data_IF_476583210408
#
_entry.id   IF_476583210408
#
_cell.length_a   1.000
_cell.length_b   1.000
_cell.length_c   1.000
_cell.angle_alpha   90.00
_cell.angle_beta   90.00
_cell.angle_gamma   90.00
#
_symmetry.space_group_name_H-M   'P 1'
#
loop_
_entity.id
_entity.type
_entity.pdbx_description
1 polymer ?
#
# COMPACT_ATOMS: atom_id res chain seq x y z
N UNK A 1 -14.12 -1.37 6.47
CA UNK A 1 -13.98 -2.40 8.01
C UNK A 1 -15.30 -2.90 7.86
N UNK A 2 -16.33 -3.10 7.33
CA UNK A 2 -17.86 -3.95 7.57
C UNK A 2 -18.58 -2.82 8.15
N UNK A 3 -19.88 -3.33 8.81
CA UNK A 3 -20.60 -2.32 9.12
C UNK A 3 -21.59 -3.42 10.54
N UNK A 4 -22.13 -2.83 11.60
CA UNK A 4 -22.83 -3.60 12.71
C UNK A 4 -22.31 -3.95 13.73
N UNK A 5 -22.80 -5.46 14.47
CA UNK A 5 -21.99 -6.27 15.23
C UNK A 5 -20.85 -6.92 14.93
N UNK A 6 -20.17 -7.16 13.51
CA UNK A 6 -19.42 -7.75 13.33
C UNK A 6 -18.88 -6.87 12.46
N UNK A 7 -18.58 -5.46 13.07
CA UNK A 7 -17.79 -4.21 12.50
C UNK A 7 -16.40 -4.67 13.14
N UNK A 8 -14.98 -4.33 12.24
CA UNK A 8 -13.73 -4.83 12.38
C UNK A 8 -13.31 -3.33 13.20
N UNK A 9 -13.18 -4.50 14.96
CA UNK A 9 -12.84 -3.61 16.10
C UNK A 9 -11.27 -3.16 15.55
N UNK A 10 -10.84 -3.18 14.75
CA UNK A 10 -9.56 -3.39 14.48
C UNK A 10 -9.54 -1.80 13.59
N UNK A 11 -10.65 -1.12 13.08
CA UNK A 11 -10.31 -0.18 11.82
C UNK A 11 -9.66 0.98 12.70
N UNK A 12 -10.15 1.03 13.37
CA UNK A 12 -9.63 2.82 14.23
C UNK A 12 -7.62 2.52 13.91
N UNK A 13 -7.28 1.69 14.50
CA UNK A 13 -5.78 1.19 14.49
C UNK A 13 -5.34 1.06 13.28
N UNK A 14 -5.89 0.32 12.17
CA UNK A 14 -5.70 -0.17 10.97
C UNK A 14 -5.69 1.26 9.78
N UNK A 15 -6.63 2.18 10.52
CA UNK A 15 -6.44 3.42 9.52
C UNK A 15 -5.22 4.70 10.08
N UNK A 16 -5.12 3.98 11.31
CA UNK A 16 -3.81 4.86 11.68
C UNK A 16 -2.64 4.32 11.45
N UNK A 17 -2.60 3.17 11.43
CA UNK A 17 -1.16 2.52 10.75
C UNK A 17 -0.96 2.60 9.21
N UNK A 18 -2.13 2.68 8.33
CA UNK A 18 -2.16 2.65 7.14
C UNK A 18 -2.12 4.26 6.71
N UNK A 19 -2.21 5.07 7.73
CA UNK A 19 -1.83 6.51 7.50
C UNK A 19 -0.37 7.09 7.40
N UNK A 20 -0.01 6.62 8.24
CA UNK A 20 1.49 6.43 9.65
C UNK A 20 2.40 6.01 8.12
N UNK A 21 1.99 4.92 7.99
CA UNK A 21 2.78 4.15 6.89
C UNK A 21 3.14 4.76 5.54
N UNK A 22 1.81 5.03 4.97
CA UNK A 22 1.70 6.25 3.51
C UNK A 22 2.50 7.38 3.59
N UNK A 23 2.30 8.38 4.91
CA UNK A 23 2.71 9.32 5.06
C UNK A 23 4.57 8.76 5.14
N UNK A 24 5.29 8.42 5.81
CA UNK A 24 6.35 8.14 5.54
C UNK A 24 6.94 7.41 4.51
N UNK A 25 6.41 7.08 3.82
CA UNK A 25 7.03 6.16 2.36
C UNK A 25 6.32 7.46 1.40
N UNK A 26 5.52 7.97 0.74
CA UNK A 26 5.45 9.56 0.04
C UNK A 26 6.32 10.46 0.64
N UNK A 27 6.55 10.74 2.03
CA UNK A 27 7.77 11.79 2.40
C UNK A 27 9.23 11.07 2.07
N UNK A 28 9.82 10.36 2.23
CA UNK A 28 10.80 9.36 1.92
C UNK A 28 11.36 9.03 0.76
N UNK A 29 9.87 8.19 -0.33
CA UNK A 29 10.34 7.82 -1.26
C UNK A 29 10.18 8.02 -2.84
N UNK A 30 10.25 7.94 -4.11
CA UNK A 30 9.97 8.11 -5.43
C UNK A 30 9.13 6.54 -5.63
N UNK A 31 8.43 6.60 -6.12
CA UNK A 31 7.67 5.52 -6.78
C UNK A 31 7.64 4.93 -8.01
N UNK A 32 8.15 4.06 -8.05
CA UNK A 32 7.85 3.25 -10.07
C UNK A 32 7.03 2.32 -10.29
N UNK A 33 6.33 2.14 -11.52
CA UNK A 33 5.54 1.03 -11.28
C UNK A 33 6.41 -0.05 -12.36
N UNK A 34 7.08 -1.54 -12.04
CA UNK A 34 7.75 -2.28 -13.32
C UNK A 34 7.36 -2.86 -13.96
N UNK A 35 5.95 -3.38 -13.41
CA UNK A 35 5.82 -4.71 -14.21
C UNK A 35 4.58 -4.02 -15.23
N UNK A 36 3.95 -2.81 -15.61
CA UNK A 36 2.95 -1.91 -15.94
C UNK A 36 1.89 -2.13 -15.23
N UNK A 37 0.94 -1.76 -15.87
CA UNK A 37 -0.51 -1.50 -14.87
C UNK A 37 -1.30 -2.74 -15.06
N UNK A 38 -0.95 -3.60 -16.29
CA UNK A 38 -1.90 -5.33 -16.25
C UNK A 38 -1.96 -5.80 -15.05
N UNK A 39 -0.29 -5.72 -15.26
CA UNK A 39 0.20 -6.62 -13.23
C UNK A 39 -0.66 -6.53 -12.45
N UNK A 40 -1.76 -4.78 -11.65
CA UNK A 40 -2.26 -4.78 -10.70
C UNK A 40 -3.55 -5.13 -11.05
N UNK A 41 -4.33 -5.52 -12.13
CA UNK A 41 -5.10 -6.64 -12.26
C UNK A 41 -5.56 -8.08 -12.44
N UNK A 42 -4.34 -8.33 -12.61
CA UNK A 42 -4.18 -9.81 -12.56
C UNK A 42 -3.82 -10.21 -10.92
N UNK A 43 -4.69 -10.26 -10.58
CA UNK A 43 -5.22 -10.29 -8.80
C UNK A 43 -5.27 -11.75 -8.67
N UNK A 44 -4.77 -12.43 -7.56
CA UNK A 44 -4.78 -13.21 -6.29
C UNK A 44 -6.05 -13.01 -5.24
N UNK A 45 -7.09 -14.11 -4.91
CA UNK A 45 -7.99 -13.76 -3.91
C UNK A 45 -8.28 -14.83 -3.30
N UNK A 46 -7.91 -14.76 -2.00
CA UNK A 46 -8.03 -15.93 -1.03
C UNK A 46 -8.82 -15.50 0.21
N UNK A 47 -8.13 -14.70 1.57
CA UNK A 47 -8.64 -13.99 2.51
C UNK A 47 -8.38 -12.28 2.05
N UNK A 48 -7.79 -11.98 1.38
CA UNK A 48 -7.23 -10.78 0.85
C UNK A 48 -6.92 -10.98 -0.23
N UNK A 49 -7.08 -9.72 -1.12
CA UNK A 49 -6.42 -9.22 -2.51
C UNK A 49 -5.18 -8.66 -2.41
N UNK A 50 -4.26 -9.57 -3.32
CA UNK A 50 -2.82 -9.63 -3.92
C UNK A 50 -2.75 -9.28 -5.27
N UNK A 51 -1.69 -8.88 -6.16
CA UNK A 51 -1.58 -8.78 -7.70
C UNK A 51 -0.50 -10.42 -7.19
N UNK A 52 -0.74 -11.10 -8.27
CA UNK A 52 0.01 -12.38 -8.87
C UNK A 52 1.40 -12.51 -9.06
N UNK A 53 2.09 -11.48 -9.38
CA UNK A 53 3.24 -10.71 -9.31
C UNK A 53 3.83 -10.16 -8.04
N UNK A 54 3.22 -10.29 -7.06
CA UNK A 54 3.47 -9.24 -5.87
C UNK A 54 3.64 -8.06 -6.29
N UNK A 55 3.86 -7.22 -5.18
CA UNK A 55 3.90 -5.91 -5.73
C UNK A 55 4.84 -5.05 -6.29
N UNK A 56 4.45 -4.94 -7.87
CA UNK A 56 4.93 -3.92 -8.71
C UNK A 56 5.52 -2.86 -8.51
N UNK A 57 6.12 -2.52 -7.40
CA UNK A 57 6.64 -1.49 -7.23
C UNK A 57 8.18 -1.24 -6.68
N UNK A 58 8.55 -0.32 -7.27
CA UNK A 58 10.61 -0.17 -7.07
C UNK A 58 10.48 1.27 -5.97
N UNK A 59 10.72 1.21 -5.07
CA UNK A 59 10.96 2.31 -4.14
C UNK A 59 12.47 2.89 -4.42
N UNK A 60 12.44 4.45 -4.63
CA UNK A 60 13.67 5.11 -4.68
C UNK A 60 13.96 6.04 -3.75
N UNK A 61 14.98 6.47 -2.95
CA UNK A 61 15.31 7.06 -2.05
C UNK A 61 14.84 8.53 -1.95
N UNK A 62 14.11 8.90 -1.79
CA UNK A 62 14.29 10.98 -2.32
C UNK A 62 14.84 11.45 -0.85
N UNK A 63 16.63 10.82 -1.55
CA UNK A 63 17.70 11.97 -0.41
C UNK A 63 17.09 13.43 -0.70
N UNK A 64 16.94 13.99 0.29
CA UNK A 64 16.91 15.31 0.10
C UNK A 64 18.43 16.22 0.07
N UNK A 65 17.88 16.84 -1.34
CA UNK A 65 18.61 17.82 -1.67
C UNK A 65 19.12 18.86 -0.41
N UNK A 66 19.45 18.70 0.09
CA UNK A 66 20.05 19.95 1.61
C UNK A 66 20.79 20.22 -0.06
N UNK A 67 20.52 21.70 -0.28
CA UNK A 67 21.42 23.04 -0.77
C UNK A 67 20.94 23.79 -0.09
#
# INVERSE_FOLDING_TARGET
FSRGPHFCLGAPLALLEATVMLSLLLRHFNWELVNGRDSLEDVNQHLTVFPRDRMPIRLVSRTESIA
#
